data_IF_526526453751
#
_entry.id   IF_526526453751
#
_cell.length_a   1.000
_cell.length_b   1.000
_cell.length_c   1.000
_cell.angle_alpha   90.00
_cell.angle_beta   90.00
_cell.angle_gamma   90.00
#
_symmetry.space_group_name_H-M   'P 1'
#
loop_
_entity.id
_entity.type
_entity.pdbx_description
1 polymer ?
#
# COMPACT_ATOMS: atom_id res chain seq x y z
N UNK A 1 -11.03 3.12 12.60
CA UNK A 1 -10.70 4.62 13.52
C UNK A 1 -10.77 3.89 14.88
N UNK A 2 -10.41 4.95 15.35
CA UNK A 2 -9.92 5.17 17.03
C UNK A 2 -11.37 5.65 17.55
N UNK A 3 -12.07 4.95 18.53
CA UNK A 3 -13.56 6.02 18.94
C UNK A 3 -12.86 6.30 20.36
N UNK A 4 -13.36 7.85 20.28
CA UNK A 4 -12.83 8.46 22.07
C UNK A 4 -14.18 8.83 22.77
N UNK A 5 -14.16 8.68 23.81
CA UNK A 5 -15.73 9.12 24.46
C UNK A 5 -15.11 11.10 24.68
N UNK A 6 -16.03 11.47 25.43
CA UNK A 6 -15.98 12.99 25.41
C UNK A 6 -14.94 13.53 26.48
N UNK A 7 -14.12 12.45 26.80
CA UNK A 7 -12.97 13.15 27.79
C UNK A 7 -11.63 12.82 26.87
N UNK A 8 -12.04 12.30 25.62
CA UNK A 8 -10.80 11.95 25.09
C UNK A 8 -10.00 10.51 25.29
N UNK A 9 -10.62 9.71 25.99
CA UNK A 9 -10.41 8.92 26.18
C UNK A 9 -11.06 7.49 25.06
N UNK A 10 -9.73 7.18 24.31
CA UNK A 10 -9.96 5.75 23.18
C UNK A 10 -11.00 4.51 23.84
N UNK A 11 -12.00 4.51 23.95
CA UNK A 11 -12.61 3.57 24.44
C UNK A 11 -13.62 1.81 22.93
N UNK A 12 -12.27 2.00 21.85
CA UNK A 12 -12.85 0.98 20.60
C UNK A 12 -12.01 1.75 19.29
N UNK A 13 -12.51 0.55 18.79
CA UNK A 13 -11.71 1.01 17.05
C UNK A 13 -13.26 0.57 16.07
N UNK A 14 -13.27 1.55 15.36
CA UNK A 14 -14.69 1.34 14.24
C UNK A 14 -14.42 0.29 13.40
N UNK A 15 -15.07 -0.47 13.03
CA UNK A 15 -15.21 -1.43 12.09
C UNK A 15 -15.28 -0.88 10.50
N UNK A 16 -15.16 -1.50 9.34
CA UNK A 16 -14.05 -2.78 9.39
C UNK A 16 -12.44 -2.65 10.28
N UNK A 17 -11.84 -3.78 11.29
CA UNK A 17 -10.59 -3.57 11.70
C UNK A 17 -9.63 -3.72 10.49
N UNK A 18 -8.73 -2.82 10.40
CA UNK A 18 -8.00 -3.54 9.30
C UNK A 18 -7.04 -4.01 9.98
N UNK A 19 -6.22 -4.65 9.62
CA UNK A 19 -5.19 -6.06 9.56
C UNK A 19 -4.51 -6.67 8.28
N UNK A 20 -3.05 -7.48 8.71
CA UNK A 20 -1.97 -7.09 7.40
C UNK A 20 -3.04 -8.10 6.49
N UNK A 21 -3.42 -8.76 6.63
CA UNK A 21 -4.28 -9.62 5.47
C UNK A 21 -5.66 -9.59 5.39
N UNK A 22 -6.20 -8.46 5.60
CA UNK A 22 -7.11 -7.70 4.95
C UNK A 22 -7.04 -6.25 3.94
N UNK A 23 -5.59 -6.13 3.76
CA UNK A 23 -5.17 -4.61 3.09
C UNK A 23 -5.80 -5.32 1.76
N UNK A 24 -7.02 -4.58 1.31
CA UNK A 24 -7.41 -5.02 -0.04
C UNK A 24 -8.11 -3.92 -0.19
N UNK A 25 -8.58 -3.44 -1.84
CA UNK A 25 -9.63 -2.47 -1.84
C UNK A 25 -11.41 -2.60 -1.51
N UNK A 26 -11.53 -4.09 -0.99
CA UNK A 26 -12.81 -4.30 -0.09
C UNK A 26 -12.95 -3.39 0.92
N UNK A 27 -12.05 -3.16 1.67
CA UNK A 27 -11.94 -2.99 2.74
C UNK A 27 -11.68 -1.32 2.96
N UNK A 28 -11.56 -0.71 1.94
CA UNK A 28 -11.57 0.41 1.59
C UNK A 28 -13.09 1.37 1.07
N UNK A 29 -13.48 0.30 -0.10
CA UNK A 29 -14.46 0.64 -0.78
C UNK A 29 -15.54 1.57 0.27
N UNK A 30 -15.77 1.17 1.07
CA UNK A 30 -16.86 1.30 2.23
C UNK A 30 -16.39 2.47 3.08
N UNK A 31 -15.15 2.85 3.14
CA UNK A 31 -14.84 3.64 3.46
C UNK A 31 -15.53 4.91 3.30
N UNK A 32 -15.46 6.27 4.62
CA UNK A 32 -15.72 7.75 4.40
C UNK A 32 -15.06 7.97 3.15
N UNK A 33 -15.45 9.57 2.49
CA UNK A 33 -14.96 10.15 1.46
C UNK A 33 -15.08 10.15 0.50
N UNK A 34 -16.09 8.94 -0.57
CA UNK A 34 -15.79 8.87 -1.72
C UNK A 34 -15.00 8.90 -3.20
N UNK A 35 -13.67 7.91 -1.90
CA UNK A 35 -12.22 8.01 -2.38
C UNK A 35 -12.38 7.22 -4.27
N UNK A 36 -13.50 6.17 -4.37
CA UNK A 36 -13.67 5.15 -5.04
C UNK A 36 -13.40 6.20 -6.27
N UNK A 37 -14.45 7.13 -6.33
CA UNK A 37 -15.09 8.21 -7.49
C UNK A 37 -13.75 8.90 -7.60
N UNK A 38 -12.68 9.33 -6.64
CA UNK A 38 -11.97 9.97 -7.26
C UNK A 38 -10.90 9.53 -8.11
N UNK A 39 -10.70 8.24 -7.44
CA UNK A 39 -9.63 7.15 -8.38
C UNK A 39 -10.24 6.54 -9.54
N UNK A 40 -11.38 6.90 -10.02
CA UNK A 40 -11.91 5.28 -10.66
C UNK A 40 -11.55 5.56 -12.14
N UNK A 41 -10.88 7.31 -12.63
CA UNK A 41 -10.46 7.31 -13.85
C UNK A 41 -8.66 7.18 -13.94
N UNK A 42 -8.31 6.18 -12.87
CA UNK A 42 -6.77 6.09 -12.62
C UNK A 42 -6.03 5.18 -12.93
N UNK A 43 -5.64 4.18 -13.77
CA UNK A 43 -5.23 2.86 -14.08
C UNK A 43 -3.93 2.70 -13.47
N UNK A 44 -2.88 3.49 -14.03
CA UNK A 44 -1.88 3.28 -13.00
C UNK A 44 -1.56 3.27 -11.70
N UNK A 45 -0.83 2.25 -11.17
CA UNK A 45 -0.58 2.61 -9.55
C UNK A 45 0.67 2.10 -9.17
N UNK A 46 1.17 2.98 -8.34
CA UNK A 46 2.45 3.09 -7.46
C UNK A 46 2.34 2.62 -6.33
N UNK A 47 2.40 1.29 -6.50
CA UNK A 47 2.62 0.81 -4.72
C UNK A 47 3.87 0.73 -3.79
N UNK A 48 3.75 1.04 -2.49
CA UNK A 48 4.77 0.78 -1.94
C UNK A 48 4.39 0.06 -0.43
N UNK A 49 5.53 -1.28 -0.34
CA UNK A 49 5.21 -1.73 1.38
C UNK A 49 6.17 -1.95 1.70
N UNK A 50 5.98 -2.75 2.61
CA UNK A 50 7.07 -3.45 3.54
C UNK A 50 6.92 -4.78 4.36
N UNK A 51 5.80 -5.78 4.19
CA UNK A 51 5.25 -7.00 4.02
C UNK A 51 4.85 -7.83 2.75
N UNK A 52 5.30 -8.74 2.88
CA UNK A 52 5.16 -9.29 1.90
C UNK A 52 3.31 -9.57 1.30
N UNK A 53 2.47 -9.22 2.68
CA UNK A 53 0.78 -9.19 1.97
C UNK A 53 0.63 -7.59 1.55
N UNK A 54 1.38 -6.68 1.30
CA UNK A 54 1.16 -5.42 0.96
C UNK A 54 0.93 -5.02 -0.73
N UNK A 55 1.62 -5.88 -1.55
CA UNK A 55 1.36 -6.41 -2.97
C UNK A 55 -0.08 -6.79 -2.92
N UNK A 56 -1.24 -6.81 -2.36
CA UNK A 56 -2.48 -7.06 -2.45
C UNK A 56 -3.42 -5.55 -2.34
N UNK A 57 -2.80 -4.46 -1.77
CA UNK A 57 -3.64 -3.63 -1.49
C UNK A 57 -3.99 -2.65 -3.26
N UNK A 58 -3.72 -3.37 -3.93
CA UNK A 58 -4.01 -2.97 -5.34
C UNK A 58 -5.48 -4.15 -5.58
N UNK A 59 -5.96 -5.19 -5.09
CA UNK A 59 -6.34 -6.07 -5.89
C UNK A 59 -7.99 -5.81 -5.16
N UNK A 60 -8.47 -5.67 -6.43
CA UNK A 60 -10.10 -4.81 -6.36
C UNK A 60 -10.27 -4.02 -6.63
N UNK A 61 -9.02 -2.90 -7.12
CA UNK A 61 -9.26 -1.68 -8.14
C UNK A 61 -8.90 -2.69 -9.63
N UNK A 62 -9.91 -2.08 -10.57
CA UNK A 62 -10.03 -2.51 -12.06
C UNK A 62 -9.32 -3.61 -12.39
N UNK A 63 -9.88 -4.11 -12.94
CA UNK A 63 -9.27 -5.26 -14.11
C UNK A 63 -7.96 -4.95 -15.20
N UNK A 64 -8.08 -3.88 -15.39
CA UNK A 64 -7.28 -3.36 -16.66
C UNK A 64 -5.61 -2.71 -15.66
N UNK A 65 -5.61 -2.34 -14.05
CA UNK A 65 -4.52 -1.87 -13.41
C UNK A 65 -3.30 -2.26 -13.67
N UNK A 66 -2.23 -1.30 -14.34
CA UNK A 66 -0.92 -1.57 -14.12
C UNK A 66 -0.05 -1.30 -12.81
N UNK A 67 0.27 -1.92 -12.23
CA UNK A 67 0.74 -1.78 -10.92
C UNK A 67 2.58 -1.89 -11.60
N UNK A 68 3.02 -0.95 -10.43
CA UNK A 68 4.71 -1.14 -10.06
C UNK A 68 4.61 -1.33 -8.45
N UNK A 69 5.17 -2.31 -7.98
CA UNK A 69 4.73 -2.69 -6.39
C UNK A 69 6.51 -2.97 -6.17
N UNK A 70 7.03 -1.56 -5.20
CA UNK A 70 8.53 -1.60 -4.08
C UNK A 70 8.19 -2.18 -3.13
N UNK A 71 9.27 -3.11 -2.82
CA UNK A 71 8.94 -3.41 -1.51
C UNK A 71 10.18 -3.23 -0.42
N UNK A 72 10.26 -2.57 0.80
CA UNK A 72 11.24 -2.64 1.68
C UNK A 72 11.52 -3.44 2.39
N UNK A 73 12.84 -4.20 2.10
CA UNK A 73 13.18 -5.06 3.22
C UNK A 73 13.76 -4.80 3.99
N UNK A 74 13.33 -4.45 5.61
CA UNK A 74 13.95 -4.19 6.66
C UNK A 74 15.04 -5.22 7.57
N UNK A 75 14.38 -6.17 7.24
CA UNK A 75 14.64 -6.73 8.61
C UNK A 75 14.66 -8.62 7.79
N UNK A 76 15.06 -9.41 8.40
CA UNK A 76 15.24 -10.83 8.26
C UNK A 76 15.61 -11.22 6.86
N UNK A 77 16.06 -10.82 6.04
CA UNK A 77 16.71 -10.25 4.94
C UNK A 77 16.96 -12.32 3.82
N UNK A 78 17.52 -12.55 5.11
CA UNK A 78 18.16 -14.30 5.03
C UNK A 78 16.53 -15.39 4.38
N UNK A 79 16.16 -14.75 4.83
CA UNK A 79 14.69 -15.72 4.93
C UNK A 79 13.48 -15.00 4.89
N UNK A 80 13.43 -13.69 4.55
CA UNK A 80 12.69 -12.98 3.65
C UNK A 80 13.01 -13.00 2.04
N UNK A 81 13.98 -12.37 1.52
CA UNK A 81 14.20 -11.97 0.39
C UNK A 81 13.54 -12.93 -0.89
N UNK A 82 13.73 -13.70 -0.74
CA UNK A 82 12.81 -14.81 -2.08
C UNK A 82 11.55 -14.29 -1.74
N UNK A 83 10.73 -14.75 -1.00
CA UNK A 83 9.26 -14.19 -0.68
C UNK A 83 8.83 -12.68 -1.17
N UNK A 84 9.82 -11.77 -0.59
CA UNK A 84 9.45 -10.44 -1.54
C UNK A 84 9.96 -10.35 -2.60
N UNK A 85 10.85 -11.20 -3.29
CA UNK A 85 11.70 -11.03 -4.74
C UNK A 85 10.03 -11.78 -5.82
N UNK A 86 9.33 -12.29 -5.19
CA UNK A 86 8.02 -13.15 -5.44
C UNK A 86 7.27 -12.32 -5.86
N UNK A 87 6.67 -11.25 -5.42
CA UNK A 87 5.72 -10.17 -4.91
C UNK A 87 5.62 -8.94 -5.40
N UNK A 88 6.86 -8.35 -5.30
CA UNK A 88 7.40 -7.10 -5.03
C UNK A 88 8.12 -6.74 -7.10
N UNK A 89 7.91 -6.02 -8.00
CA UNK A 89 9.13 -5.77 -8.85
C UNK A 89 10.18 -5.57 -8.46
N UNK A 90 10.38 -4.73 -7.34
CA UNK A 90 11.50 -3.90 -6.89
C UNK A 90 11.24 -4.26 -5.45
N UNK A 91 13.08 -4.83 -5.04
CA UNK A 91 13.14 -4.78 -3.99
C UNK A 91 14.22 -3.96 -2.84
N UNK A 92 13.88 -3.31 -2.32
CA UNK A 92 14.84 -2.03 -1.24
C UNK A 92 15.39 -2.85 0.05
N UNK A 93 16.79 -3.08 -0.15
CA UNK A 93 17.39 -3.92 1.22
C UNK A 93 17.40 -2.20 2.17
N UNK A 94 17.15 -2.66 3.25
CA UNK A 94 18.17 -2.00 4.21
C UNK A 94 18.10 -0.51 3.85
N UNK A 95 17.40 0.06 3.13
CA UNK A 95 17.22 1.28 3.16
C UNK A 95 16.27 2.43 3.53
N UNK A 96 16.64 3.23 4.46
CA UNK A 96 15.55 4.39 5.07
C UNK A 96 14.93 5.64 4.48
N UNK A 97 15.32 5.05 3.15
CA UNK A 97 14.63 6.72 2.29
C UNK A 97 13.69 6.12 1.29
N UNK A 98 13.60 6.89 0.40
CA UNK A 98 12.75 7.15 -0.20
C UNK A 98 13.07 7.39 -1.42
N UNK A 99 14.41 7.22 -1.64
CA UNK A 99 15.26 8.02 -2.97
C UNK A 99 15.11 7.00 -4.21
N UNK A 100 14.50 5.54 -4.02
CA UNK A 100 14.13 4.53 -4.99
C UNK A 100 12.90 5.00 -5.63
N UNK A 101 11.51 5.26 -4.84
CA UNK A 101 10.45 5.61 -5.63
C UNK A 101 10.47 6.76 -6.17
N UNK A 102 10.82 8.18 -5.35
CA UNK A 102 11.02 8.92 -5.47
C UNK A 102 12.08 9.28 -7.00
N UNK A 103 13.15 8.83 -7.25
CA UNK A 103 13.64 9.27 -8.81
C UNK A 103 12.93 8.30 -9.69
N UNK A 104 12.16 7.19 -9.66
CA UNK A 104 11.38 6.92 -10.31
C UNK A 104 10.21 7.53 -10.20
N UNK A 105 9.45 7.94 -9.59
CA UNK A 105 8.26 9.27 -9.76
C UNK A 105 8.80 10.75 -11.19
N UNK A 106 10.04 10.91 -10.42
CA UNK A 106 10.54 12.17 -11.05
C UNK A 106 10.70 12.02 -12.79
N UNK A 107 11.44 10.41 -12.81
CA UNK A 107 11.48 10.49 -14.12
C UNK A 107 10.34 10.01 -15.10
N UNK A 108 9.15 9.68 -14.42
CA UNK A 108 7.62 9.03 -15.20
C UNK A 108 7.21 10.75 -15.45
N UNK A 109 7.19 11.20 -14.20
CA UNK A 109 6.69 13.17 -14.61
C UNK A 109 7.37 13.77 -15.11
N UNK A 110 8.94 13.66 -15.52
CA UNK A 110 9.34 14.42 -16.92
C UNK A 110 9.28 13.47 -18.03
N UNK A 111 8.72 12.92 -18.55
CA UNK A 111 8.24 12.08 -19.93
C UNK A 111 7.03 12.42 -20.70
N UNK A 112 6.63 13.94 -19.50
CA UNK A 112 5.49 14.43 -19.85
C UNK A 112 6.12 15.83 -21.31
#
# INVERSE_FOLDING_TARGET
MMEFDENGICIGFSSPIIHTFNKNFSTIINGPYGFVEQISSRTNVFLLGDSPYDPHMDFGIKEENVSLKIGFLNKDEDTLLNKYMDVYDIVVLDDQTLDVPLKLLEYILSQK
#
